data_IF_441506189775
#
_entry.id   IF_441506189775
#
_cell.length_a   1.000
_cell.length_b   1.000
_cell.length_c   1.000
_cell.angle_alpha   90.00
_cell.angle_beta   90.00
_cell.angle_gamma   90.00
#
_symmetry.space_group_name_H-M   'P 1'
#
loop_
_entity.id
_entity.type
_entity.pdbx_description
1 polymer ?
#
# COMPACT_ATOMS: atom_id res chain seq x y z
N UNK A 1 8.97 7.62 18.27
CA UNK A 1 8.44 6.62 16.85
C UNK A 1 7.86 7.28 15.84
N UNK A 2 8.34 6.82 14.48
CA UNK A 2 7.59 7.64 13.24
C UNK A 2 6.98 6.89 13.29
N UNK A 3 5.76 7.69 12.69
CA UNK A 3 4.61 7.21 12.39
C UNK A 3 4.18 7.18 10.66
N UNK A 4 3.21 5.70 10.59
CA UNK A 4 3.14 5.57 8.98
C UNK A 4 1.72 6.79 8.83
N UNK A 5 1.26 7.54 7.89
CA UNK A 5 0.87 8.54 7.46
C UNK A 5 -0.34 7.77 6.42
N UNK A 6 -1.88 7.92 7.29
CA UNK A 6 -2.80 7.78 6.20
C UNK A 6 -3.73 8.59 5.87
N UNK A 7 -3.09 10.04 5.30
CA UNK A 7 -3.98 10.63 4.89
C UNK A 7 -4.73 11.30 4.31
N UNK A 8 -4.39 10.54 2.88
CA UNK A 8 -5.13 10.57 1.60
C UNK A 8 -6.46 9.86 1.53
N UNK A 9 -6.97 9.09 2.49
CA UNK A 9 -7.90 8.49 2.73
C UNK A 9 -8.69 9.52 3.04
N UNK A 10 -8.76 10.71 4.16
CA UNK A 10 -9.26 11.24 4.64
C UNK A 10 -8.93 13.16 4.05
N UNK A 11 -8.08 12.79 2.95
CA UNK A 11 -8.43 14.26 2.37
C UNK A 11 -8.62 14.03 0.44
N UNK A 12 -8.86 12.60 -0.16
CA UNK A 12 -9.54 12.42 -1.36
C UNK A 12 -10.74 12.21 -1.30
N UNK A 13 -11.48 12.90 -2.27
CA UNK A 13 -13.04 12.59 -2.02
C UNK A 13 -13.33 12.63 -3.49
N UNK A 14 -11.76 12.17 -4.14
CA UNK A 14 -12.25 11.73 -6.18
C UNK A 14 -12.85 10.78 -6.28
N UNK A 15 -13.04 10.50 -7.60
CA UNK A 15 -13.33 8.95 -7.93
C UNK A 15 -12.25 8.04 -8.26
N UNK A 16 -12.78 6.66 -7.41
CA UNK A 16 -11.42 5.59 -7.66
C UNK A 16 -11.80 4.82 -8.70
N UNK A 17 -11.05 5.06 -9.27
CA UNK A 17 -11.42 4.22 -11.02
C UNK A 17 -9.88 4.28 -11.09
N UNK A 18 -9.46 2.53 -12.30
CA UNK A 18 -8.52 2.31 -12.63
C UNK A 18 -8.77 2.31 -14.73
N UNK A 19 -7.80 2.66 -15.02
CA UNK A 19 -7.60 2.68 -16.78
C UNK A 19 -8.05 3.31 -17.26
N UNK A 20 -8.80 4.67 -16.29
CA UNK A 20 -9.23 6.02 -17.33
C UNK A 20 -7.62 7.05 -17.37
N UNK A 21 -7.09 7.12 -16.73
CA UNK A 21 -5.52 8.04 -16.79
C UNK A 21 -4.64 7.76 -15.94
N UNK A 22 -3.33 7.59 -16.18
CA UNK A 22 -2.47 6.94 -15.43
C UNK A 22 -2.38 8.25 -13.96
N UNK A 23 -2.98 9.37 -14.34
CA UNK A 23 -2.68 9.97 -12.49
C UNK A 23 -3.63 10.11 -11.95
N UNK A 24 -5.21 9.42 -11.96
CA UNK A 24 -6.07 8.69 -11.65
C UNK A 24 -6.12 7.71 -11.02
N UNK A 25 -4.97 6.67 -12.24
CA UNK A 25 -5.03 5.59 -11.29
C UNK A 25 -3.40 5.29 -10.45
N UNK A 26 -2.96 6.72 -10.53
CA UNK A 26 -2.00 6.80 -9.06
C UNK A 26 -2.65 7.10 -7.99
N UNK A 27 -3.36 7.67 -8.11
CA UNK A 27 -4.38 8.42 -6.79
C UNK A 27 -5.10 7.31 -6.05
N UNK A 28 -6.14 6.85 -7.24
CA UNK A 28 -6.66 5.63 -6.85
C UNK A 28 -5.88 4.63 -6.26
N UNK A 29 -4.92 4.34 -6.38
CA UNK A 29 -3.85 3.12 -6.02
C UNK A 29 -3.81 3.14 -4.66
N UNK A 30 -3.18 4.38 -4.60
CA UNK A 30 -2.86 4.96 -2.63
C UNK A 30 -4.13 4.71 -2.24
N UNK A 31 -5.29 5.57 -2.36
CA UNK A 31 -6.00 5.37 -1.62
C UNK A 31 -6.75 3.87 -1.31
N UNK A 32 -7.10 3.33 -2.19
CA UNK A 32 -6.58 1.63 -2.19
C UNK A 32 -6.24 0.84 -1.04
N UNK A 33 -5.00 1.33 -1.44
CA UNK A 33 -4.09 0.49 -0.41
C UNK A 33 -3.91 1.05 0.97
N UNK A 34 -4.56 2.45 0.90
CA UNK A 34 -4.39 3.03 2.70
C UNK A 34 -5.58 2.90 2.89
N UNK A 35 -6.73 2.32 2.36
CA UNK A 35 -8.17 1.40 2.87
C UNK A 35 -7.77 -0.41 3.17
N UNK A 36 -7.09 -0.54 2.43
CA UNK A 36 -6.55 -1.90 2.55
C UNK A 36 -5.62 -2.11 3.99
N UNK A 37 -4.85 -1.01 4.33
CA UNK A 37 -3.64 -1.27 5.38
C UNK A 37 -4.71 -0.72 6.53
N UNK A 38 -6.00 -0.96 6.53
CA UNK A 38 -6.64 -0.62 7.96
C UNK A 38 -6.56 -1.32 8.83
N UNK A 39 -6.62 -1.28 10.38
CA UNK A 39 -6.27 -2.11 11.33
C UNK A 39 -7.56 -3.30 11.39
N UNK A 40 -8.30 -2.46 11.46
CA UNK A 40 -9.25 -3.62 11.57
C UNK A 40 -9.56 -4.66 9.87
N UNK A 41 -9.59 -4.45 9.20
CA UNK A 41 -9.75 -5.03 8.12
C UNK A 41 -8.29 -6.27 8.15
N UNK A 42 -7.05 -5.54 8.43
CA UNK A 42 -6.42 -6.77 8.40
C UNK A 42 -6.46 -7.63 9.52
N UNK A 43 -6.59 -7.04 10.91
CA UNK A 43 -7.06 -8.30 11.70
C UNK A 43 -8.30 -9.06 10.94
N UNK A 44 -9.26 -9.17 10.12
CA UNK A 44 -10.38 -10.29 9.88
C UNK A 44 -9.34 -10.51 8.78
N UNK A 45 -9.12 -9.84 7.52
CA UNK A 45 -8.03 -10.65 6.77
C UNK A 45 -6.75 -11.62 6.59
N UNK A 46 -6.08 -10.99 7.53
CA UNK A 46 -4.75 -11.97 7.31
C UNK A 46 -4.48 -13.21 7.65
N UNK A 47 -5.71 -13.35 9.04
CA UNK A 47 -5.64 -14.99 9.59
C UNK A 47 -6.25 -15.50 8.55
N UNK A 48 -7.23 -14.81 7.34
CA UNK A 48 -7.99 -16.52 5.98
C UNK A 48 -7.22 -16.35 5.36
N UNK A 49 -5.71 -15.76 5.02
CA UNK A 49 -5.06 -15.34 3.90
C UNK A 49 -4.40 -17.15 4.08
N UNK A 50 -4.19 -18.10 2.97
CA UNK A 50 -3.75 -18.85 3.17
C UNK A 50 -2.08 -18.48 2.72
N UNK A 51 -1.33 -19.81 2.99
CA UNK A 51 0.19 -19.32 3.19
C UNK A 51 0.85 -18.71 1.68
N UNK A 52 0.03 -19.50 1.00
CA UNK A 52 0.89 -18.91 -0.44
C UNK A 52 0.16 -17.77 -0.86
N UNK A 53 -1.33 -17.17 -0.14
CA UNK A 53 -1.64 -15.78 -0.71
C UNK A 53 -0.39 -14.91 0.29
N UNK A 54 -0.14 -15.05 1.43
CA UNK A 54 0.80 -14.31 2.30
C UNK A 54 2.05 -14.16 1.55
N UNK A 55 2.38 -15.25 0.75
CA UNK A 55 4.07 -15.39 0.44
C UNK A 55 3.84 -14.66 -1.10
N UNK A 56 2.53 -14.75 -2.01
CA UNK A 56 2.73 -13.96 -2.88
C UNK A 56 2.67 -12.73 -3.15
N UNK A 57 1.79 -11.70 -2.10
CA UNK A 57 1.41 -10.90 -1.52
C UNK A 57 3.08 -9.98 -1.32
N UNK A 58 3.08 -10.59 -0.51
CA UNK A 58 4.48 -10.23 0.63
C UNK A 58 5.79 -10.02 -1.08
N UNK A 59 5.65 -10.94 -1.55
CA UNK A 59 7.07 -11.30 -2.89
C UNK A 59 6.79 -10.24 -3.44
N UNK A 60 5.50 -9.82 -3.81
CA UNK A 60 5.17 -8.64 -4.79
C UNK A 60 5.37 -7.30 -4.63
N UNK A 61 4.82 -7.03 -3.44
CA UNK A 61 5.02 -5.74 -2.54
C UNK A 61 6.63 -5.61 -2.93
N UNK A 62 6.78 -6.40 -2.28
CA UNK A 62 8.82 -6.82 -1.94
C UNK A 62 9.37 -6.42 -3.14
N UNK A 63 9.03 -6.90 -4.26
CA UNK A 63 9.65 -6.80 -5.94
C UNK A 63 9.56 -5.17 -5.90
N UNK A 64 8.39 -4.91 -5.86
CA UNK A 64 8.25 -3.73 -6.54
C UNK A 64 9.03 -2.29 -5.45
N UNK A 65 9.18 -2.51 -4.69
CA UNK A 65 10.13 -1.75 -3.42
C UNK A 65 11.39 -1.52 -4.13
N UNK A 66 11.72 -3.05 -4.22
CA UNK A 66 13.43 -3.02 -4.68
C UNK A 66 13.50 -2.67 -6.03
N UNK A 67 12.24 -2.38 -7.17
CA UNK A 67 13.00 -2.01 -8.35
C UNK A 67 12.18 -0.98 -8.54
N UNK A 68 11.62 0.02 -7.98
CA UNK A 68 11.34 1.25 -7.96
C UNK A 68 11.67 2.28 -6.37
N UNK A 69 12.32 1.69 -5.64
CA UNK A 69 13.13 2.42 -3.99
C UNK A 69 14.55 2.24 -4.41
N UNK A 70 15.13 3.40 -4.16
CA UNK A 70 16.68 3.14 -3.64
C UNK A 70 17.04 2.84 -2.40
N UNK A 71 17.96 2.06 -2.13
CA UNK A 71 18.37 1.82 -0.13
C UNK A 71 17.80 2.97 0.49
N UNK A 72 18.09 4.27 0.31
CA UNK A 72 17.97 5.39 0.84
C UNK A 72 16.55 5.88 1.20
N UNK A 73 15.79 5.54 -0.01
CA UNK A 73 14.15 5.81 0.05
C UNK A 73 13.60 4.33 0.78
N UNK A 74 13.91 3.09 0.62
CA UNK A 74 13.02 2.38 1.31
C UNK A 74 13.73 2.33 2.84
N UNK A 75 14.85 2.39 3.49
CA UNK A 75 15.31 2.78 4.81
C UNK A 75 14.06 4.09 5.09
N UNK A 76 13.93 5.20 4.13
CA UNK A 76 13.72 6.38 4.83
C UNK A 76 12.11 6.50 4.90
N UNK A 77 11.01 5.89 3.73
CA UNK A 77 9.91 5.88 3.34
C UNK A 77 9.33 4.53 4.31
N UNK A 78 10.01 3.30 3.68
CA UNK A 78 9.29 2.35 4.36
C UNK A 78 9.80 1.87 5.59
N UNK A 79 10.80 1.62 5.60
CA UNK A 79 11.30 1.32 7.45
C UNK A 79 10.91 2.55 8.31
N UNK A 80 11.17 3.75 7.47
CA UNK A 80 10.97 4.98 8.33
C UNK A 80 12.21 4.52 9.75
N UNK A 81 13.30 4.49 9.39
CA UNK A 81 14.59 4.26 10.49
C UNK A 81 15.58 5.71 9.94
#
# INVERSE_FOLDING_TARGET
MPAHKHTIVEQYDGMVAFGLSRELDEKSLMYYLQKFSDDDLLRVLAPRLSDEEIDRLFTLISELMRNHLSNSEYHGLFLKD
#
